data_IF_924164390925
#
_entry.id   IF_924164390925
#
_cell.length_a   1.000
_cell.length_b   1.000
_cell.length_c   1.000
_cell.angle_alpha   90.00
_cell.angle_beta   90.00
_cell.angle_gamma   90.00
#
_symmetry.space_group_name_H-M   'P 1'
#
loop_
_entity.id
_entity.type
_entity.pdbx_description
1 polymer ?
#
# COMPACT_ATOMS: atom_id res chain seq x y z
N UNK A 1 10.26 9.76 20.53
CA UNK A 1 11.03 10.29 18.91
C UNK A 1 11.94 9.05 19.15
N UNK A 2 12.32 8.35 18.07
CA UNK A 2 13.83 8.08 18.27
C UNK A 2 15.08 9.05 18.69
N UNK A 3 15.76 8.22 19.53
CA UNK A 3 16.86 9.43 19.68
C UNK A 3 18.38 8.82 19.43
N UNK A 4 18.94 9.71 18.60
CA UNK A 4 20.46 8.84 18.17
C UNK A 4 21.62 8.69 19.45
N UNK A 5 21.79 7.41 19.31
CA UNK A 5 22.90 7.59 20.48
C UNK A 5 22.13 6.29 21.88
N UNK A 6 20.63 6.20 21.72
CA UNK A 6 20.14 5.40 22.93
C UNK A 6 19.68 3.85 22.58
N UNK A 7 20.24 3.79 21.47
CA UNK A 7 20.55 2.30 20.70
C UNK A 7 19.17 2.00 20.09
N UNK A 8 17.86 2.53 20.07
CA UNK A 8 16.83 2.36 19.45
C UNK A 8 16.52 1.80 17.77
N UNK A 9 17.50 2.53 17.28
CA UNK A 9 16.90 2.89 16.06
C UNK A 9 18.08 1.47 15.12
N UNK A 10 19.52 1.52 15.54
CA UNK A 10 19.86 0.15 15.81
C UNK A 10 19.43 -1.04 16.22
N UNK A 11 18.53 -0.84 17.14
CA UNK A 11 17.71 -1.83 17.95
C UNK A 11 16.67 -2.92 16.67
N UNK A 12 16.11 -1.53 16.39
CA UNK A 12 14.85 -1.64 15.17
C UNK A 12 15.64 -2.23 13.90
N UNK A 13 16.66 -1.44 13.21
CA UNK A 13 17.06 -1.80 12.46
C UNK A 13 17.47 -3.27 11.80
N UNK A 14 18.54 -3.81 13.23
CA UNK A 14 18.52 -5.08 13.35
C UNK A 14 17.82 -6.12 13.92
N UNK A 15 16.37 -5.99 14.55
CA UNK A 15 15.34 -6.70 14.37
C UNK A 15 14.66 -6.98 12.75
N UNK A 16 14.10 -6.15 12.65
CA UNK A 16 13.81 -5.39 11.27
C UNK A 16 14.78 -6.50 9.97
N UNK A 17 15.84 -5.86 10.05
CA UNK A 17 16.69 -6.76 8.77
C UNK A 17 16.79 -8.19 8.95
N UNK A 18 16.77 -8.57 10.24
CA UNK A 18 16.95 -9.86 10.49
C UNK A 18 16.20 -10.78 10.46
N UNK A 19 14.82 -10.30 10.70
CA UNK A 19 13.67 -10.18 10.49
C UNK A 19 13.65 -11.02 8.89
N UNK A 20 13.34 -9.95 7.93
CA UNK A 20 13.39 -9.71 6.66
C UNK A 20 14.55 -10.78 6.04
N UNK A 21 15.74 -10.56 6.73
CA UNK A 21 16.55 -11.65 5.81
C UNK A 21 16.33 -12.94 6.15
N UNK A 22 15.80 -13.46 7.23
CA UNK A 22 15.20 -15.25 7.28
C UNK A 22 13.90 -15.34 6.37
N UNK A 23 13.39 -14.10 6.36
CA UNK A 23 12.25 -14.37 5.65
C UNK A 23 12.51 -14.53 4.06
N UNK A 24 13.45 -13.79 3.57
CA UNK A 24 14.26 -13.78 2.64
C UNK A 24 14.73 -14.92 2.01
N UNK A 25 15.43 -15.85 3.02
CA UNK A 25 15.82 -16.95 2.91
C UNK A 25 14.66 -18.57 2.92
N UNK A 26 14.09 -17.86 3.63
CA UNK A 26 12.89 -19.11 3.88
C UNK A 26 11.86 -19.24 1.68
N UNK A 27 12.04 -17.90 1.43
CA UNK A 27 11.57 -17.84 -0.13
C UNK A 27 12.30 -18.28 -0.98
N UNK A 28 13.55 -18.83 -0.48
CA UNK A 28 14.42 -19.84 -1.55
C UNK A 28 14.34 -21.35 -0.99
N UNK A 29 13.90 -21.69 -0.41
CA UNK A 29 13.65 -22.76 0.17
C UNK A 29 12.43 -23.20 0.04
N UNK A 30 11.07 -22.77 -0.36
CA UNK A 30 10.23 -22.46 -0.45
C UNK A 30 9.25 -21.82 -2.02
N UNK A 31 10.18 -21.50 -3.10
CA UNK A 31 9.99 -20.59 -3.91
C UNK A 31 8.37 -20.81 -4.70
N UNK A 32 8.00 -21.93 -4.48
CA UNK A 32 6.41 -22.34 -4.98
C UNK A 32 5.53 -22.02 -4.32
N UNK A 33 5.71 -21.79 -2.87
CA UNK A 33 4.70 -21.51 -2.30
C UNK A 33 4.60 -19.82 -1.72
N UNK A 34 5.99 -19.81 -1.61
CA UNK A 34 6.24 -17.99 -0.48
C UNK A 34 6.80 -16.69 -2.04
N UNK A 35 6.84 -16.86 -3.28
CA UNK A 35 7.32 -16.21 -3.82
C UNK A 35 6.28 -15.74 -5.13
N UNK A 36 6.18 -14.78 -5.58
CA UNK A 36 5.40 -14.56 -6.77
C UNK A 36 5.71 -14.92 -7.98
N UNK A 37 5.31 -15.91 -8.63
CA UNK A 37 5.42 -16.72 -10.07
C UNK A 37 6.11 -15.51 -11.11
N UNK A 38 5.97 -14.33 -11.70
CA UNK A 38 5.95 -13.63 -12.84
C UNK A 38 7.42 -12.82 -11.75
N UNK A 39 7.89 -12.19 -10.55
CA UNK A 39 8.45 -11.61 -9.78
C UNK A 39 10.03 -12.06 -9.53
N UNK A 40 9.70 -13.75 -9.06
CA UNK A 40 10.97 -14.61 -9.37
C UNK A 40 12.07 -14.29 -10.83
N UNK A 41 10.92 -14.35 -11.88
CA UNK A 41 11.74 -14.42 -13.26
C UNK A 41 12.47 -12.95 -13.71
N UNK A 42 12.11 -11.83 -12.52
CA UNK A 42 12.21 -10.43 -13.24
C UNK A 42 13.57 -9.68 -12.49
N UNK A 43 14.14 -10.77 -11.57
CA UNK A 43 15.57 -10.58 -10.78
C UNK A 43 16.31 -11.32 -11.34
N UNK A 44 17.35 -10.29 -10.65
CA UNK A 44 18.71 -11.07 -10.92
C UNK A 44 19.01 -11.41 -9.85
N UNK A 45 19.58 -13.17 -9.29
CA UNK A 45 19.61 -13.62 -8.10
C UNK A 45 20.29 -13.44 -7.39
N UNK A 46 21.55 -12.75 -8.17
CA UNK A 46 23.12 -12.08 -7.54
C UNK A 46 22.88 -10.90 -6.62
N UNK A 47 21.85 -10.07 -7.51
CA UNK A 47 21.50 -9.07 -6.98
C UNK A 47 20.92 -9.22 -5.51
N UNK A 48 19.66 -10.06 -5.43
CA UNK A 48 19.23 -10.50 -4.30
C UNK A 48 19.80 -10.98 -3.02
N UNK A 49 20.90 -11.89 -3.52
CA UNK A 49 22.09 -12.22 -2.75
C UNK A 49 22.82 -11.12 -1.75
N UNK A 50 23.18 -9.92 -2.44
CA UNK A 50 24.04 -9.14 -2.45
C UNK A 50 23.15 -8.37 -1.25
N UNK A 51 21.94 -7.97 -1.83
CA UNK A 51 20.96 -7.28 -0.62
C UNK A 51 21.14 -8.02 0.50
N UNK A 52 20.51 -9.06 0.31
CA UNK A 52 20.53 -10.05 1.38
C UNK A 52 22.01 -10.01 2.33
N UNK A 53 22.76 -10.39 1.53
CA UNK A 53 24.18 -10.52 2.78
C UNK A 53 24.33 -8.98 2.98
N UNK A 54 24.49 -7.83 2.59
CA UNK A 54 23.90 -6.77 3.39
C UNK A 54 23.26 -6.29 4.38
N UNK A 55 21.92 -6.79 4.25
CA UNK A 55 21.08 -7.00 5.02
C UNK A 55 21.16 -7.53 6.23
N UNK A 56 21.98 -8.73 6.31
CA UNK A 56 22.35 -9.73 7.66
C UNK A 56 23.46 -9.43 8.02
N UNK A 57 24.48 -8.72 7.38
CA UNK A 57 25.69 -8.14 7.93
C UNK A 57 25.10 -6.58 8.64
N UNK A 58 24.73 -6.09 8.20
CA UNK A 58 24.13 -4.34 8.52
C UNK A 58 23.12 -5.33 10.25
N UNK A 59 21.92 -6.30 9.87
CA UNK A 59 21.49 -6.81 10.83
C UNK A 59 22.20 -7.05 12.47
N UNK A 60 23.38 -7.89 11.83
CA UNK A 60 24.14 -8.34 13.23
C UNK A 60 24.77 -7.24 13.77
N UNK A 61 25.82 -6.25 12.98
CA UNK A 61 26.61 -5.56 13.31
C UNK A 61 25.89 -4.56 14.33
N UNK A 62 24.51 -3.44 13.61
CA UNK A 62 23.33 -3.28 14.71
C UNK A 62 22.78 -4.20 16.36
N UNK A 63 22.85 -5.04 16.11
CA UNK A 63 22.12 -6.09 16.58
C UNK A 63 23.22 -6.38 17.92
N UNK A 64 24.58 -6.20 17.40
CA UNK A 64 25.44 -6.39 18.66
C UNK A 64 25.94 -5.36 19.06
N UNK A 65 26.25 -4.02 18.54
CA UNK A 65 26.04 -2.99 19.04
C UNK A 65 24.90 -2.49 20.37
N UNK A 66 23.87 -3.21 19.72
CA UNK A 66 22.42 -2.95 20.99
C UNK A 66 22.91 -3.60 21.85
N UNK A 67 23.17 -4.95 21.39
CA UNK A 67 22.81 -5.93 22.83
C UNK A 67 24.30 -5.96 24.09
N UNK A 68 25.47 -5.47 23.26
CA UNK A 68 26.80 -5.00 24.26
C UNK A 68 26.18 -3.66 25.07
N UNK A 69 25.83 -2.86 24.54
CA UNK A 69 26.12 -1.33 24.91
C UNK A 69 24.70 -0.76 24.71
N UNK A 70 24.05 -0.66 24.04
CA UNK A 70 22.31 -0.26 23.66
C UNK A 70 21.45 -0.62 25.27
N UNK A 71 20.28 0.10 24.77
CA UNK A 71 19.41 0.25 26.31
C UNK A 71 18.15 -1.03 25.65
N UNK A 72 18.28 -1.11 24.58
CA UNK A 72 17.62 -2.12 23.69
C UNK A 72 17.55 -3.40 23.38
N UNK A 73 17.98 -4.04 24.35
CA UNK A 73 18.83 -5.15 24.01
C UNK A 73 17.92 -6.55 23.51
N UNK A 74 16.68 -6.61 23.64
CA UNK A 74 15.65 -7.64 23.56
C UNK A 74 15.57 -7.46 21.61
N UNK A 75 15.35 -5.90 21.25
CA UNK A 75 15.99 -5.67 19.53
C UNK A 75 16.77 -6.26 19.22
N UNK A 76 17.75 -5.90 19.80
CA UNK A 76 19.18 -6.48 19.37
C UNK A 76 19.02 -8.11 19.22
N UNK A 77 18.83 -8.83 19.94
CA UNK A 77 19.20 -10.03 20.03
C UNK A 77 17.78 -10.84 19.48
N UNK A 78 16.46 -10.05 19.15
CA UNK A 78 15.92 -10.59 17.91
C UNK A 78 16.32 -10.45 16.94
N UNK A 79 17.50 -9.60 16.64
CA UNK A 79 17.68 -9.05 14.90
C UNK A 79 18.61 -10.67 14.99
N UNK A 80 19.96 -10.24 16.11
CA UNK A 80 21.30 -11.59 16.28
C UNK A 80 20.08 -13.11 16.15
N UNK A 81 18.81 -13.29 16.68
CA UNK A 81 18.85 -15.00 16.46
C UNK A 81 18.04 -15.10 15.09
N UNK A 82 16.83 -14.21 14.44
CA UNK A 82 16.96 -14.23 12.97
C UNK A 82 17.74 -14.01 11.93
N UNK A 83 19.35 -13.24 12.54
CA UNK A 83 20.21 -13.38 11.65
C UNK A 83 20.82 -14.84 11.53
N UNK A 84 21.40 -15.45 12.88
CA UNK A 84 21.84 -16.54 13.01
C UNK A 84 20.95 -17.90 12.72
N UNK A 85 19.39 -17.67 12.62
CA UNK A 85 18.90 -18.76 11.96
C UNK A 85 18.64 -18.44 10.33
N UNK A 86 18.96 -17.14 9.79
CA UNK A 86 18.72 -17.16 8.12
C UNK A 86 20.36 -17.57 7.77
N UNK A 87 21.74 -17.57 8.38
CA UNK A 87 22.82 -18.20 8.19
C UNK A 87 22.84 -19.76 8.27
N UNK A 88 22.09 -20.17 9.07
CA UNK A 88 22.04 -21.48 9.78
C UNK A 88 21.15 -22.42 8.80
N UNK A 89 20.27 -21.41 7.66
CA UNK A 89 19.51 -22.26 7.05
C UNK A 89 19.87 -21.79 5.68
N UNK A 90 21.23 -21.42 5.40
CA UNK A 90 21.94 -21.10 4.19
C UNK A 90 22.46 -19.92 3.93
N UNK A 91 21.79 -19.29 4.18
CA UNK A 91 21.86 -17.74 4.56
C UNK A 91 22.41 -17.26 2.70
N UNK A 92 23.38 -16.67 2.58
CA UNK A 92 23.64 -15.98 0.94
C UNK A 92 23.91 -16.99 0.08
N UNK A 93 24.27 -18.42 0.61
CA UNK A 93 24.64 -19.48 -0.40
C UNK A 93 22.82 -20.14 -0.88
N UNK A 94 21.94 -20.18 0.10
CA UNK A 94 20.50 -20.93 -0.13
C UNK A 94 20.69 -21.24 -1.55
N UNK A 95 20.48 -22.08 -2.05
CA UNK A 95 19.49 -22.43 -3.45
C UNK A 95 18.53 -22.42 -3.55
N UNK A 96 17.57 -21.86 -4.38
CA UNK A 96 16.60 -22.33 -5.16
C UNK A 96 16.19 -23.73 -5.32
N UNK A 97 15.09 -24.06 -4.77
CA UNK A 97 14.87 -25.47 -4.89
C UNK A 97 14.36 -25.38 -6.85
N UNK A 98 14.90 -25.95 -7.54
CA UNK A 98 14.67 -25.86 -9.11
C UNK A 98 13.33 -26.78 -9.58
N UNK A 99 12.23 -26.91 -8.64
CA UNK A 99 10.91 -27.10 -8.96
C UNK A 99 10.37 -25.77 -9.59
N UNK A 100 10.00 -25.66 -10.67
CA UNK A 100 9.09 -24.41 -12.02
C UNK A 100 7.86 -24.96 -11.54
N UNK A 101 7.39 -25.79 -10.32
CA UNK A 101 6.00 -26.19 -9.71
C UNK A 101 5.07 -25.46 -9.15
N UNK A 102 4.99 -24.00 -9.22
CA UNK A 102 4.30 -23.32 -8.69
C UNK A 102 3.20 -23.45 -8.25
N UNK A 103 3.00 -23.30 -6.77
CA UNK A 103 1.83 -23.69 -5.87
C UNK A 103 0.38 -22.96 -6.47
N UNK A 104 -0.92 -23.35 -6.68
CA UNK A 104 -1.90 -22.88 -6.84
C UNK A 104 -2.43 -21.75 -6.58
N UNK A 105 -1.99 -20.93 -5.44
CA UNK A 105 -2.08 -19.99 -4.69
C UNK A 105 -0.93 -19.16 -4.08
N UNK A 106 0.11 -19.21 -4.31
CA UNK A 106 1.43 -18.44 -3.41
C UNK A 106 1.20 -16.92 -2.81
N UNK A 107 1.66 -17.68 -1.70
CA UNK A 107 1.85 -16.60 -0.73
C UNK A 107 2.75 -15.16 -1.18
N UNK A 108 2.74 -14.12 -1.32
CA UNK A 108 3.25 -12.97 -2.14
C UNK A 108 4.64 -12.47 -0.88
N UNK A 109 5.17 -13.36 -0.21
CA UNK A 109 6.49 -12.84 1.09
C UNK A 109 7.40 -12.45 0.01
N UNK A 110 7.29 -12.66 -0.57
CA UNK A 110 8.34 -12.01 -1.88
C UNK A 110 8.35 -10.59 -1.88
N UNK A 111 7.40 -10.54 -2.32
CA UNK A 111 6.62 -9.26 -2.65
C UNK A 111 6.55 -8.39 -1.75
N UNK A 112 6.25 -9.08 -0.66
CA UNK A 112 5.57 -8.30 0.73
C UNK A 112 7.55 -7.74 1.07
N UNK A 113 8.21 -8.85 1.14
CA UNK A 113 9.58 -8.02 1.64
C UNK A 113 10.33 -7.11 0.47
N UNK A 114 9.95 -7.21 -0.68
CA UNK A 114 10.48 -5.97 -1.60
C UNK A 114 9.50 -4.52 -1.65
N UNK A 115 8.35 -4.71 -1.66
CA UNK A 115 7.82 -3.58 -1.28
C UNK A 115 7.54 -3.00 -0.18
N UNK A 116 7.76 -3.36 1.27
CA UNK A 116 8.13 -2.91 2.47
C UNK A 116 9.53 -2.11 2.13
N UNK A 117 10.49 -2.74 2.16
CA UNK A 117 11.54 -2.27 1.95
C UNK A 117 12.34 -1.16 1.11
N UNK A 118 11.63 -1.08 -0.36
CA UNK A 118 11.39 -0.60 -1.26
C UNK A 118 10.23 0.95 -1.18
N UNK A 119 9.25 0.72 -0.53
CA UNK A 119 8.86 2.13 -0.12
C UNK A 119 8.99 2.55 0.97
N UNK A 120 9.62 2.00 1.79
CA UNK A 120 10.83 2.59 3.28
C UNK A 120 11.58 3.60 2.60
N UNK A 121 12.63 2.63 1.95
CA UNK A 121 13.81 3.44 1.23
C UNK A 121 13.37 4.45 0.31
N UNK A 122 12.53 4.63 -0.61
CA UNK A 122 11.67 5.89 -1.05
C UNK A 122 10.81 6.49 -0.21
N UNK A 123 9.77 6.20 0.66
CA UNK A 123 9.10 7.52 1.31
C UNK A 123 9.44 7.86 2.45
N UNK A 124 10.58 7.15 3.53
CA UNK A 124 11.28 7.35 4.48
C UNK A 124 11.90 8.41 4.13
N UNK A 125 12.93 8.51 3.27
CA UNK A 125 13.74 9.88 3.17
C UNK A 125 13.11 10.80 2.25
N UNK A 126 12.13 11.00 1.99
CA UNK A 126 11.02 11.49 1.41
C UNK A 126 10.17 12.04 2.11
N UNK A 127 9.82 11.76 2.75
CA UNK A 127 8.94 12.62 4.32
C UNK A 127 9.78 13.03 5.46
N UNK A 128 11.34 12.78 5.48
CA UNK A 128 12.35 13.35 5.97
C UNK A 128 12.75 14.91 5.69
N UNK A 129 12.63 14.88 4.67
CA UNK A 129 13.72 15.73 3.43
C UNK A 129 12.16 16.81 3.27
N UNK A 130 10.90 16.67 3.13
CA UNK A 130 9.82 16.94 2.62
C UNK A 130 9.18 17.09 3.79
N UNK A 131 9.08 17.04 5.37
CA UNK A 131 8.27 16.94 6.18
C UNK A 131 7.20 17.80 5.92
N UNK A 132 5.85 17.87 6.18
CA UNK A 132 5.22 17.82 6.46
C UNK A 132 4.56 18.62 8.19
N UNK A 133 3.96 16.89 8.90
CA UNK A 133 4.08 17.39 10.13
C UNK A 133 5.42 17.11 10.94
N UNK A 134 6.02 18.05 11.01
CA UNK A 134 7.63 17.65 11.96
C UNK A 134 7.64 16.99 13.25
N UNK A 135 6.35 17.20 14.39
CA UNK A 135 6.32 16.36 15.29
C UNK A 135 5.89 15.04 14.70
N UNK A 136 5.87 14.88 14.23
CA UNK A 136 4.87 13.45 13.80
C UNK A 136 6.50 12.30 13.62
N UNK A 137 6.77 11.13 14.39
CA UNK A 137 7.68 9.84 14.48
C UNK A 137 7.68 9.03 13.44
N UNK A 138 8.77 8.52 13.00
CA UNK A 138 8.58 7.40 11.49
C UNK A 138 7.67 6.19 12.20
N UNK A 139 7.61 5.98 13.26
CA UNK A 139 6.65 4.92 13.54
C UNK A 139 5.71 5.47 14.41
N UNK A 140 4.74 6.27 14.21
CA UNK A 140 4.13 7.20 14.54
C UNK A 140 2.71 6.27 15.14
N UNK A 141 1.75 6.33 16.49
CA UNK A 141 0.80 5.92 16.44
C UNK A 141 -0.11 5.05 15.19
N UNK A 142 -0.18 4.01 15.32
CA UNK A 142 -1.02 3.11 14.27
C UNK A 142 -0.12 2.40 13.36
N UNK A 143 1.07 2.73 13.48
CA UNK A 143 1.81 2.02 12.35
C UNK A 143 1.92 0.47 12.79
N UNK A 144 2.08 0.15 13.48
CA UNK A 144 1.88 -1.38 14.27
C UNK A 144 0.78 -2.36 13.04
N UNK A 145 -0.83 -1.66 13.44
CA UNK A 145 -1.69 -1.76 12.60
C UNK A 145 -2.04 -1.82 11.23
N UNK A 146 -1.09 -0.60 10.68
CA UNK A 146 -0.67 -0.18 9.18
C UNK A 146 0.43 -1.38 8.84
N UNK A 147 1.01 -1.66 9.45
CA UNK A 147 2.18 -2.59 8.92
C UNK A 147 1.47 -3.95 9.11
N UNK A 148 0.65 -4.13 9.76
CA UNK A 148 -0.27 -6.08 10.15
C UNK A 148 -1.37 -5.52 8.58
N UNK A 149 -1.92 -4.53 8.20
CA UNK A 149 -2.51 -4.35 6.80
C UNK A 149 -1.67 -4.56 5.95
N UNK A 150 -0.61 -3.48 5.81
CA UNK A 150 0.53 -4.07 4.26
C UNK A 150 0.89 -5.27 4.26
N UNK A 151 1.20 -6.03 5.54
CA UNK A 151 1.70 -7.85 5.55
C UNK A 151 0.10 -8.34 4.82
N UNK A 152 -0.68 -7.74 5.54
CA UNK A 152 -2.16 -9.02 5.03
C UNK A 152 -2.31 -8.69 3.26
N UNK A 153 -2.24 -8.09 2.92
CA UNK A 153 -2.67 -6.99 1.36
C UNK A 153 -1.35 -7.67 0.81
N UNK A 154 -0.02 -7.52 1.10
CA UNK A 154 0.97 -8.43 0.53
C UNK A 154 0.71 -9.62 0.24
N UNK A 155 0.37 -10.21 1.52
CA UNK A 155 0.96 -11.75 1.51
C UNK A 155 -0.23 -11.91 0.31
N UNK A 156 -1.28 -11.94 0.64
CA UNK A 156 -2.40 -11.90 -0.45
C UNK A 156 -2.88 -11.38 -1.39
N UNK A 157 -1.74 -11.00 -2.15
CA UNK A 157 -1.95 -10.39 -3.34
C UNK A 157 -1.88 -10.97 -4.72
N UNK A 158 -1.69 -11.95 -4.52
CA UNK A 158 -1.89 -13.54 -5.41
C UNK A 158 -3.41 -13.68 -5.35
N UNK A 159 -3.80 -14.33 -4.41
CA UNK A 159 -5.10 -14.66 -4.21
C UNK A 159 -6.00 -13.45 -5.11
N UNK A 160 -5.89 -12.13 -4.29
CA UNK A 160 -6.64 -11.00 -4.44
C UNK A 160 -6.51 -10.74 -6.19
N UNK A 161 -5.35 -10.54 -6.89
CA UNK A 161 -5.19 -10.72 -7.95
C UNK A 161 -5.73 -11.45 -9.09
N UNK A 162 -5.41 -12.55 -8.76
CA UNK A 162 -6.03 -13.96 -9.62
C UNK A 162 -7.32 -14.10 -9.25
N UNK A 163 -7.87 -14.08 -8.23
CA UNK A 163 -9.58 -13.82 -7.99
C UNK A 163 -10.28 -12.76 -8.68
N UNK A 164 -9.80 -11.74 -8.32
CA UNK A 164 -10.14 -10.23 -9.52
C UNK A 164 -10.33 -10.41 -10.40
N UNK A 165 -9.08 -10.96 -11.14
CA UNK A 165 -8.87 -11.23 -12.89
C UNK A 165 -10.70 -12.57 -13.17
N UNK A 166 -9.92 -12.97 -12.21
CA UNK A 166 -11.15 -14.56 -13.15
C UNK A 166 -12.60 -14.13 -12.59
N UNK A 167 -13.22 -13.15 -11.54
CA UNK A 167 -13.98 -12.58 -11.52
C UNK A 167 -14.30 -11.73 -12.57
N UNK A 168 -13.61 -10.96 -12.73
CA UNK A 168 -14.07 -10.41 -13.88
C UNK A 168 -14.04 -11.16 -15.36
N UNK A 169 -12.61 -11.90 -15.37
CA UNK A 169 -13.33 -12.61 -16.88
C UNK A 169 -14.39 -13.44 -17.07
N UNK A 170 -14.97 -13.87 -16.05
CA UNK A 170 -16.29 -14.77 -16.18
C UNK A 170 -17.55 -13.72 -16.32
N UNK A 171 -17.22 -12.44 -15.78
CA UNK A 171 -18.49 -11.01 -15.97
C UNK A 171 -18.33 -10.82 -16.81
N UNK A 172 -17.49 -10.51 -17.30
CA UNK A 172 -17.14 -9.30 -18.92
C UNK A 172 -16.72 -10.15 -20.29
N UNK A 173 -15.95 -11.08 -20.11
CA UNK A 173 -15.96 -11.33 -21.24
C UNK A 173 -17.50 -11.58 -22.12
N UNK A 174 -18.61 -11.45 -22.11
CA UNK A 174 -19.24 -11.10 -23.15
C UNK A 174 -19.14 -9.85 -24.14
N UNK A 175 -18.74 -8.99 -23.22
CA UNK A 175 -18.40 -7.44 -23.87
C UNK A 175 -17.10 -7.48 -24.12
N UNK A 176 -16.56 -8.25 -24.53
CA UNK A 176 -14.95 -8.64 -25.32
C UNK A 176 -15.25 -7.81 -26.61
N UNK A 177 -14.77 -7.26 -27.45
CA UNK A 177 -14.90 -6.62 -28.71
C UNK A 177 -13.43 -7.02 -29.10
N UNK A 178 -13.06 -7.92 -29.77
CA UNK A 178 -11.62 -7.96 -30.70
C UNK A 178 -11.11 -6.88 -31.27
N UNK A 179 -11.55 -5.99 -31.88
CA UNK A 179 -11.29 -5.15 -32.82
C UNK A 179 -11.06 -3.82 -31.84
N UNK A 180 -11.63 -3.76 -30.94
CA UNK A 180 -11.49 -2.40 -29.86
C UNK A 180 -9.62 -2.88 -28.76
N UNK A 181 -9.72 -4.12 -28.88
CA UNK A 181 -8.59 -4.67 -27.46
C UNK A 181 -7.69 -4.40 -28.74
N UNK A 182 -7.82 -4.92 -30.14
CA UNK A 182 -6.59 -4.69 -31.06
C UNK A 182 -6.67 -3.63 -31.24
N UNK A 183 -7.51 -2.47 -31.34
CA UNK A 183 -6.69 -0.63 -31.44
C UNK A 183 -6.48 -0.75 -30.15
N UNK A 184 -6.79 -0.73 -29.24
CA UNK A 184 -6.27 -0.10 -27.80
C UNK A 184 -4.78 -0.48 -27.61
N UNK A 185 -4.64 -1.95 -27.98
CA UNK A 185 -3.35 -2.75 -27.45
C UNK A 185 -2.22 -2.22 -28.59
N UNK A 186 -2.73 -1.77 -30.00
CA UNK A 186 -1.65 -1.40 -30.83
C UNK A 186 -1.19 0.13 -30.60
N UNK A 187 -1.99 0.72 -29.76
CA UNK A 187 -1.18 2.01 -29.92
C UNK A 187 -0.19 2.16 -29.24
N UNK A 188 0.69 3.19 -29.62
CA UNK A 188 2.27 3.54 -28.86
C UNK A 188 1.61 3.62 -27.08
N UNK A 189 2.94 2.70 -26.60
CA UNK A 189 2.67 2.99 -25.37
C UNK A 189 2.59 4.11 -24.66
N UNK A 190 2.66 5.30 -25.04
CA UNK A 190 2.74 6.80 -24.65
C UNK A 190 1.33 6.98 -25.11
N UNK A 191 0.30 6.41 -25.81
CA UNK A 191 -1.07 6.78 -25.71
C UNK A 191 -1.64 6.05 -24.74
N UNK A 192 -1.29 4.89 -25.22
CA UNK A 192 -1.78 3.76 -23.87
C UNK A 192 -1.93 3.74 -22.17
N UNK A 193 -0.31 4.51 -21.98
CA UNK A 193 -0.07 4.76 -20.56
C UNK A 193 -1.29 5.95 -19.95
N UNK A 194 -1.23 7.40 -20.86
CA UNK A 194 -2.24 8.12 -20.08
C UNK A 194 -3.93 7.37 -20.33
N UNK A 195 -4.24 6.74 -21.11
CA UNK A 195 -5.54 6.36 -21.12
C UNK A 195 -5.73 5.37 -20.25
N UNK A 196 -5.33 4.46 -19.82
CA UNK A 196 -5.36 3.34 -19.05
C UNK A 196 -5.16 4.45 -17.34
N UNK A 197 -4.50 5.17 -17.07
CA UNK A 197 -4.55 5.52 -16.00
C UNK A 197 -6.17 6.51 -16.11
N UNK A 198 -6.22 7.09 -17.01
CA UNK A 198 -7.84 7.65 -17.02
C UNK A 198 -8.46 6.94 -16.77
N UNK A 199 -8.85 5.75 -17.45
CA UNK A 199 -10.09 5.01 -17.42
C UNK A 199 -10.33 4.14 -15.87
N UNK A 200 -8.46 3.96 -15.44
CA UNK A 200 -8.31 3.02 -13.94
C UNK A 200 -8.84 4.34 -13.22
N UNK A 201 -8.84 5.23 -12.87
CA UNK A 201 -9.27 6.17 -12.03
C UNK A 201 -10.63 6.82 -12.27
N UNK A 202 -11.01 6.48 -13.72
CA UNK A 202 -12.58 7.01 -13.79
C UNK A 202 -13.36 6.21 -12.53
N UNK A 203 -12.86 4.79 -12.84
CA UNK A 203 -13.04 3.63 -12.17
C UNK A 203 -13.14 3.39 -10.73
N UNK A 204 -11.56 3.93 -10.12
CA UNK A 204 -11.81 3.98 -8.82
C UNK A 204 -12.32 5.19 -8.48
N UNK A 205 -12.75 6.21 -9.29
CA UNK A 205 -13.15 7.25 -8.90
C UNK A 205 -14.83 7.43 -8.47
N UNK A 206 -15.86 6.70 -8.96
CA UNK A 206 -16.77 5.93 -8.73
C UNK A 206 -16.80 4.98 -7.97
N UNK A 207 -16.00 3.55 -7.31
CA UNK A 207 -15.91 2.98 -7.01
C UNK A 207 -15.98 3.71 -4.96
N UNK A 208 -14.87 4.84 -5.54
CA UNK A 208 -14.51 5.32 -4.41
C UNK A 208 -16.04 6.04 -3.72
N UNK A 209 -16.46 7.03 -4.72
CA UNK A 209 -17.30 7.97 -4.06
C UNK A 209 -18.54 6.88 -3.78
N UNK A 210 -18.49 6.08 -4.36
CA UNK A 210 -20.11 4.67 -3.67
C UNK A 210 -19.78 4.40 -2.40
N UNK A 211 -18.30 3.99 -2.16
CA UNK A 211 -17.87 4.02 -0.38
C UNK A 211 -18.42 4.67 0.23
N UNK A 212 -18.04 6.49 -0.05
CA UNK A 212 -18.55 7.54 0.74
C UNK A 212 -19.90 7.51 0.99
N UNK A 213 -20.79 7.79 -0.48
CA UNK A 213 -22.28 7.66 -0.12
C UNK A 213 -23.20 6.31 0.10
N UNK A 214 -22.71 5.62 0.19
CA UNK A 214 -23.50 4.11 -0.01
C UNK A 214 -23.43 4.06 1.62
N UNK A 215 -24.38 4.28 2.82
CA UNK A 215 -23.79 3.57 4.00
C UNK A 215 -23.38 2.44 4.44
N UNK A 216 -23.33 1.15 3.70
CA UNK A 216 -23.19 0.01 3.67
C UNK A 216 -21.73 -0.28 2.84
N UNK A 217 -21.03 0.74 2.05
CA UNK A 217 -19.77 0.35 1.75
C UNK A 217 -18.88 1.12 2.59
N UNK A 218 -19.36 2.17 3.24
CA UNK A 218 -18.86 3.04 3.88
C UNK A 218 -17.93 2.57 4.91
N UNK A 219 -19.15 1.10 5.67
CA UNK A 219 -18.21 0.31 7.20
C UNK A 219 -17.25 0.14 6.80
N UNK A 220 -16.84 -0.27 5.39
CA UNK A 220 -15.52 -0.94 4.99
C UNK A 220 -14.56 0.22 5.00
N UNK A 221 -14.82 1.11 3.76
CA UNK A 221 -13.71 2.78 3.73
C UNK A 221 -13.35 3.22 4.85
N UNK A 222 -14.12 3.20 6.49
CA UNK A 222 -14.05 4.30 7.31
C UNK A 222 -13.03 2.97 8.05
N UNK A 223 -12.83 2.21 7.56
CA UNK A 223 -10.95 1.32 8.30
C UNK A 223 -10.00 2.22 7.78
N UNK A 224 -10.39 2.73 6.18
CA UNK A 224 -9.17 3.28 5.76
C UNK A 224 -8.97 4.84 6.19
N UNK A 225 -10.42 5.44 6.55
CA UNK A 225 -10.14 6.68 6.81
C UNK A 225 -10.11 6.88 8.58
N UNK A 226 -9.66 5.62 9.13
CA UNK A 226 -9.78 5.63 10.72
C UNK A 226 -8.04 6.06 10.99
N UNK A 227 -6.99 6.39 9.84
CA UNK A 227 -5.72 6.77 10.45
C UNK A 227 -5.93 8.41 10.57
N UNK A 228 -5.37 8.46 11.92
CA UNK A 228 -5.50 9.74 12.84
C UNK A 228 -4.01 10.42 12.29
N UNK A 229 -3.09 10.02 11.65
CA UNK A 229 -2.11 10.46 11.18
C UNK A 229 -1.87 9.75 10.03
N UNK A 230 -1.13 10.54 9.01
CA UNK A 230 -0.91 10.23 7.84
C UNK A 230 0.90 10.28 7.68
N UNK A 231 1.02 9.10 7.04
CA UNK A 231 2.16 8.68 6.08
C UNK A 231 2.02 7.70 5.35
N UNK A 232 3.65 7.49 4.40
CA UNK A 232 3.53 6.41 3.37
C UNK A 232 2.87 4.83 3.33
N UNK A 233 3.05 4.62 5.23
CA UNK A 233 2.42 3.20 5.47
C UNK A 233 0.80 3.64 5.67
N UNK A 234 0.22 4.75 5.91
CA UNK A 234 -1.60 4.80 6.25
C UNK A 234 -1.95 3.99 4.99
N UNK A 235 -1.12 4.23 3.94
CA UNK A 235 -2.05 3.94 2.83
C UNK A 235 -2.35 2.42 2.53
N UNK A 236 -2.11 1.89 3.39
CA UNK A 236 -2.30 -0.06 3.42
C UNK A 236 -3.44 -0.30 4.10
N UNK A 237 -3.89 0.60 5.33
CA UNK A 237 -4.86 0.45 5.74
C UNK A 237 -5.98 0.38 4.96
N UNK A 238 -6.45 -0.78 4.51
CA UNK A 238 -7.46 -1.17 3.79
C UNK A 238 -8.20 -2.40 3.98
N UNK A 239 -9.34 -2.05 4.23
CA UNK A 239 -10.20 -3.55 4.73
C UNK A 239 -10.36 -4.45 3.18
N UNK A 240 -10.09 -6.19 3.59
CA UNK A 240 -9.97 -7.42 2.18
C UNK A 240 -11.15 -7.02 1.57
N UNK A 241 -12.46 -6.65 1.50
CA UNK A 241 -13.23 -6.40 0.54
C UNK A 241 -13.41 -5.15 -0.15
N UNK A 242 -13.07 -4.17 0.78
CA UNK A 242 -12.72 -2.64 -0.26
C UNK A 242 -11.34 -3.40 -1.06
N UNK A 243 -10.29 -3.68 -0.91
CA UNK A 243 -8.88 -4.23 -2.02
C UNK A 243 -10.18 -4.98 -2.80
N UNK A 244 -10.72 -6.01 -2.54
CA UNK A 244 -11.15 -6.27 -3.81
C UNK A 244 -12.48 -5.78 -5.06
N UNK A 245 -13.21 -4.88 -4.39
CA UNK A 245 -14.21 -4.30 -5.08
C UNK A 245 -13.16 -3.58 -5.65
N UNK A 246 -12.26 -2.57 -5.18
CA UNK A 246 -11.92 -1.94 -6.15
C UNK A 246 -10.76 -2.33 -6.72
N UNK A 247 -10.04 -3.28 -6.62
CA UNK A 247 -9.31 -3.86 -7.96
C UNK A 247 -10.36 -4.31 -9.00
N UNK A 248 -11.28 -4.99 -8.50
CA UNK A 248 -12.05 -5.75 -9.28
C UNK A 248 -12.67 -4.21 -10.57
N UNK A 249 -13.26 -3.05 -9.95
CA UNK A 249 -13.72 -2.16 -10.47
C UNK A 249 -12.68 -1.41 -11.71
N UNK A 250 -11.55 -1.60 -11.13
CA UNK A 250 -10.37 -0.88 -11.94
C UNK A 250 -10.06 -1.79 -12.85
N UNK A 251 -9.74 -2.98 -12.82
CA UNK A 251 -9.62 -4.30 -13.61
C UNK A 251 -10.76 -4.66 -14.61
N UNK A 252 -11.80 -4.69 -14.15
CA UNK A 252 -12.67 -4.54 -15.16
C UNK A 252 -12.48 -3.66 -16.64
N UNK A 253 -12.37 -2.08 -16.38
CA UNK A 253 -12.60 -1.47 -18.03
C UNK A 253 -11.18 -1.90 -18.67
N UNK A 254 -10.00 -2.07 -17.94
CA UNK A 254 -8.55 -2.19 -18.26
C UNK A 254 -8.90 -3.92 -18.96
N UNK A 255 -9.81 -5.12 -18.87
CA UNK A 255 -9.83 -5.96 -19.40
C UNK A 255 -10.75 -5.87 -20.36
N UNK A 256 -11.94 -5.56 -20.90
CA UNK A 256 -12.55 -4.89 -21.69
C UNK A 256 -12.17 -4.36 -22.71
N UNK A 257 -11.31 -3.43 -22.55
CA UNK A 257 -10.37 -2.19 -23.17
C UNK A 257 -9.55 -3.20 -24.10
N UNK A 258 -8.61 -3.98 -23.24
CA UNK A 258 -7.55 -4.83 -23.68
C UNK A 258 -6.33 -4.44 -23.87
N UNK A 259 -5.89 -3.25 -22.98
CA UNK A 259 -4.48 -2.62 -22.71
C UNK A 259 -3.19 -3.68 -23.06
N UNK A 260 -2.31 -3.43 -23.55
CA UNK A 260 -1.05 -4.59 -23.74
C UNK A 260 -0.77 -4.68 -21.98
N UNK A 261 0.15 -5.38 -22.33
CA UNK A 261 0.05 -6.66 -20.90
C UNK A 261 1.97 -5.94 -20.25
N UNK A 262 2.61 -5.11 -20.81
CA UNK A 262 3.55 -3.58 -20.68
C UNK A 262 2.66 -2.88 -20.30
N UNK A 263 1.89 -2.10 -20.60
CA UNK A 263 1.09 -1.06 -20.02
C UNK A 263 0.54 -1.14 -19.41
N UNK A 264 -0.48 -2.53 -19.14
CA UNK A 264 -0.66 -3.07 -17.71
C UNK A 264 0.62 -2.99 -16.52
N UNK A 265 1.46 -3.59 -16.79
CA UNK A 265 2.50 -3.58 -15.66
C UNK A 265 2.89 -2.13 -15.66
N UNK A 266 2.85 -1.31 -16.12
CA UNK A 266 3.15 -0.24 -15.91
C UNK A 266 2.64 0.77 -15.50
N UNK A 267 1.11 0.68 -15.80
CA UNK A 267 -0.23 0.95 -14.30
C UNK A 267 0.15 0.75 -13.13
N UNK A 268 0.40 -0.88 -12.97
CA UNK A 268 0.46 -1.17 -11.62
C UNK A 268 1.40 -0.80 -10.86
N UNK A 269 2.96 -0.53 -11.60
CA UNK A 269 4.18 -0.25 -10.81
C UNK A 269 3.75 1.53 -10.18
N UNK A 270 2.96 2.28 -11.48
CA UNK A 270 2.53 3.54 -11.14
C UNK A 270 1.95 3.53 -10.09
N UNK A 271 0.86 3.06 -9.77
CA UNK A 271 0.07 3.19 -8.61
C UNK A 271 0.52 2.39 -7.34
N UNK A 272 1.33 1.81 -7.68
CA UNK A 272 1.21 0.95 -6.17
C UNK A 272 2.97 2.42 -5.63
N UNK A 273 3.53 3.15 -6.41
CA UNK A 273 4.06 4.19 -5.79
C UNK A 273 2.84 5.21 -5.84
N UNK A 274 2.24 5.75 -6.78
CA UNK A 274 1.77 6.98 -6.66
C UNK A 274 0.62 6.98 -6.03
N UNK A 275 -0.24 5.97 -5.89
CA UNK A 275 -1.01 5.66 -4.30
C UNK A 275 -0.50 5.93 -3.24
N UNK A 276 0.61 5.36 -2.56
CA UNK A 276 1.52 5.21 -1.23
C UNK A 276 1.72 6.64 -1.01
N UNK A 277 2.07 7.41 -2.28
CA UNK A 277 3.06 8.91 -2.54
C UNK A 277 1.76 9.94 -2.11
N UNK A 278 1.01 9.25 -1.92
CA UNK A 278 -0.89 10.95 -1.72
C UNK A 278 -0.96 10.74 0.03
N UNK A 279 -0.46 9.34 0.24
CA UNK A 279 -0.81 9.30 1.72
C UNK A 279 0.88 10.04 2.38
N UNK A 280 1.21 10.06 1.81
CA UNK A 280 2.85 10.68 2.44
C UNK A 280 2.57 11.58 3.57
N UNK A 281 3.40 12.17 4.89
CA UNK A 281 3.67 13.03 5.69
C UNK A 281 4.90 13.93 4.49
N UNK A 282 4.30 14.67 3.50
CA UNK A 282 5.31 15.30 2.23
C UNK A 282 4.25 17.16 2.18
N UNK A 283 4.93 18.01 2.32
CA UNK A 283 4.55 19.39 2.15
C UNK A 283 3.91 19.74 0.64
N UNK A 284 5.26 19.05 -0.27
CA UNK A 284 5.06 19.21 -1.43
C UNK A 284 4.08 19.57 -2.43
N UNK A 285 3.74 20.36 -3.00
CA UNK A 285 2.12 21.11 -3.43
C UNK A 285 2.63 21.06 -4.92
N UNK A 286 3.71 20.82 -5.39
CA UNK A 286 3.81 20.35 -7.22
C UNK A 286 3.23 21.66 -7.76
N UNK A 287 3.35 22.73 -7.75
CA UNK A 287 3.29 24.00 -8.41
C UNK A 287 2.11 23.86 -9.16
N UNK A 288 1.88 23.90 -10.61
CA UNK A 288 1.15 23.85 -11.68
C UNK A 288 0.56 22.21 -12.03
N UNK A 289 1.45 21.31 -11.41
CA UNK A 289 1.41 19.80 -11.64
C UNK A 289 -0.05 19.55 -10.56
N UNK A 290 -0.53 19.73 -9.81
CA UNK A 290 -1.62 19.66 -8.27
C UNK A 290 -2.90 19.67 -9.42
N UNK A 291 -2.70 20.78 -10.54
CA UNK A 291 -3.76 20.29 -11.99
C UNK A 291 -4.06 18.90 -12.42
N UNK A 292 -3.36 18.64 -12.56
CA UNK A 292 -2.77 17.31 -12.96
C UNK A 292 -2.90 15.64 -12.81
N UNK A 293 -2.29 16.25 -11.90
CA UNK A 293 -1.76 14.94 -10.51
C UNK A 293 -2.28 15.09 -9.02
N UNK A 294 -2.98 13.73 -8.64
CA UNK A 294 -3.50 14.38 -6.96
C UNK A 294 -1.86 14.11 -6.37
N UNK A 295 -1.86 14.93 -5.77
CA UNK A 295 -0.70 15.05 -4.67
C UNK A 295 -1.38 14.83 -3.44
N UNK A 296 -0.30 14.80 -1.99
CA UNK A 296 -0.49 14.54 -1.01
C UNK A 296 -1.19 15.55 -0.12
N UNK A 297 -1.27 16.46 -0.43
CA UNK A 297 -2.34 17.61 0.28
C UNK A 297 -3.78 17.73 -0.52
N UNK A 298 -4.09 17.17 -1.98
CA UNK A 298 -5.06 16.79 -2.38
C UNK A 298 -5.75 15.65 -1.42
N UNK A 299 -5.13 14.66 -1.19
CA UNK A 299 -5.65 13.32 -0.56
C UNK A 299 -5.77 13.47 1.07
N UNK A 300 -5.16 14.12 1.34
CA UNK A 300 -4.94 14.74 2.86
C UNK A 300 -6.35 15.07 3.25
N UNK A 301 -6.56 16.22 2.10
CA UNK A 301 -8.07 16.97 2.27
C UNK A 301 -9.36 16.03 2.31
N UNK A 302 -9.06 14.96 1.78
CA UNK A 302 -9.89 13.63 1.54
C UNK A 302 -10.04 13.20 2.67
N UNK A 303 -8.83 12.88 3.40
CA UNK A 303 -8.42 11.85 5.10
C UNK A 303 -8.94 13.07 5.92
N UNK A 304 -9.61 14.40 5.54
CA UNK A 304 -9.65 14.92 7.09
C UNK A 304 -11.08 15.19 7.27
N UNK A 305 -10.91 15.23 8.69
CA UNK A 305 -12.21 15.03 9.75
C UNK A 305 -13.56 16.05 9.11
N UNK A 306 -12.64 17.83 8.65
CA UNK A 306 -13.23 18.64 8.13
C UNK A 306 -14.42 18.72 7.68
N UNK A 307 -15.41 19.35 8.13
CA UNK A 307 -16.93 19.30 7.69
C UNK A 307 -16.94 19.72 6.61
N UNK A 308 -15.90 20.50 5.99
CA UNK A 308 -15.97 21.71 4.47
C UNK A 308 -15.41 20.63 3.44
N UNK A 309 -14.80 19.23 3.57
CA UNK A 309 -13.78 18.47 3.00
C UNK A 309 -14.48 17.12 3.04
N UNK A 310 -15.78 17.26 3.26
CA UNK A 310 -16.33 15.80 3.10
C UNK A 310 -16.91 15.65 1.99
N UNK A 311 -16.71 14.19 1.52
CA UNK A 311 -17.41 13.81 0.55
C UNK A 311 -16.53 15.03 -0.59
N UNK A 312 -15.54 14.65 -0.68
CA UNK A 312 -14.58 15.43 -1.47
C UNK A 312 -13.30 14.61 -2.08
N UNK A 313 -13.15 14.74 -3.14
CA UNK A 313 -11.50 14.59 -3.48
C UNK A 313 -11.40 13.12 -4.03
N UNK A 314 -12.07 12.15 -4.97
CA UNK A 314 -12.25 11.09 -4.85
C UNK A 314 -11.52 10.14 -5.65
N UNK A 315 -10.73 11.28 -6.58
CA UNK A 315 -9.59 10.75 -7.51
C UNK A 315 -8.91 10.52 -6.81
N UNK A 316 -7.96 9.21 -7.47
CA UNK A 316 -6.61 9.02 -6.90
C UNK A 316 -5.46 9.25 -7.92
N UNK A 317 -5.46 9.58 -9.53
CA UNK A 317 -4.52 10.22 -9.94
C UNK A 317 -4.72 10.93 -10.40
N UNK A 318 -5.96 12.06 -11.26
CA UNK A 318 -6.33 12.97 -11.80
C UNK A 318 -7.58 13.64 -11.23
N UNK A 319 -6.91 15.02 -10.52
CA UNK A 319 -7.90 15.99 -10.03
C UNK A 319 -8.51 16.61 -10.56
N UNK A 320 -8.43 15.88 -12.25
CA UNK A 320 -9.96 17.16 -13.28
C UNK A 320 -11.22 16.01 -13.19
N UNK A 321 -10.92 14.94 -12.59
CA UNK A 321 -11.97 13.99 -12.72
C UNK A 321 -13.05 14.58 -11.64
N UNK A 322 -12.68 14.77 -10.50
CA UNK A 322 -13.29 15.54 -9.22
C UNK A 322 -13.67 16.85 -9.52
N UNK A 323 -12.68 17.73 -10.75
CA UNK A 323 -13.43 19.45 -11.37
C UNK A 323 -14.80 18.95 -11.97
N UNK A 324 -14.43 17.94 -12.74
CA UNK A 324 -15.75 17.42 -13.89
C UNK A 324 -16.82 17.25 -13.30
N UNK A 325 -16.74 16.39 -11.87
CA UNK A 325 -17.81 15.61 -11.32
C UNK A 325 -18.28 16.73 -9.99
N UNK A 326 -17.48 18.19 -10.00
CA UNK A 326 -17.96 18.94 -8.41
C UNK A 326 -17.43 18.62 -7.53
N UNK A 327 -16.17 17.73 -6.95
CA UNK A 327 -16.26 17.03 -6.03
C UNK A 327 -14.97 17.61 -5.67
N UNK A 328 -14.23 18.39 -6.13
CA UNK A 328 -13.03 18.87 -6.32
C UNK A 328 -12.81 19.36 -4.80
N UNK A 329 -11.88 19.81 -3.64
CA UNK A 329 -11.90 20.69 -2.68
C UNK A 329 -10.72 20.94 -2.22
N UNK A 330 -9.74 22.08 -2.90
CA UNK A 330 -8.31 22.13 -2.48
C UNK A 330 -8.17 23.48 -1.71
N UNK A 331 -8.35 24.63 -0.96
CA UNK A 331 -8.12 25.81 -0.13
C UNK A 331 -7.03 25.79 -0.38
N UNK A 332 -6.41 27.12 -0.86
CA UNK A 332 -5.41 27.64 -1.23
C UNK A 332 -4.13 27.93 0.27
N UNK A 333 -3.26 27.03 0.27
CA UNK A 333 -2.65 27.27 1.34
C UNK A 333 -2.52 26.86 2.55
N UNK A 334 -3.78 25.77 3.19
CA UNK A 334 -4.42 25.34 4.19
C UNK A 334 -4.11 23.76 3.95
N UNK A 335 -3.72 23.43 5.06
CA UNK A 335 -3.72 21.78 5.19
C UNK A 335 -4.78 21.55 6.49
N UNK A 336 -5.33 20.01 5.96
CA UNK A 336 -6.18 19.60 7.23
C UNK A 336 -5.71 19.55 9.07
N UNK A 337 -6.56 19.99 9.85
CA UNK A 337 -6.05 19.97 10.79
C UNK A 337 -6.03 18.71 11.72
N UNK A 338 -7.04 18.09 11.42
CA UNK A 338 -7.12 16.34 11.68
C UNK A 338 -7.57 15.66 10.30
N UNK A 339 -7.32 14.17 10.97
CA UNK A 339 -7.30 13.08 9.85
C UNK A 339 -8.39 12.12 10.83
N UNK A 340 -8.65 11.39 10.48
CA UNK A 340 -9.75 10.20 10.95
C UNK A 340 -10.90 10.34 10.24
N UNK A 341 -12.12 9.70 11.34
CA UNK A 341 -13.76 9.62 11.00
C UNK A 341 -14.54 10.17 12.35
N UNK A 342 -13.98 11.26 12.83
CA UNK A 342 -14.40 12.13 14.02
C UNK A 342 -14.67 10.94 15.43
N UNK A 343 -15.26 11.32 15.88
CA UNK A 343 -16.24 10.13 16.91
C UNK A 343 -16.45 9.11 16.98
N UNK A 344 -16.67 8.38 15.26
CA UNK A 344 -17.41 6.98 14.70
C UNK A 344 -16.64 5.97 15.72
N UNK A 345 -16.61 5.29 16.61
CA UNK A 345 -15.91 4.12 17.42
C UNK A 345 -15.50 2.94 16.39
N UNK A 346 -14.16 3.15 15.83
CA UNK A 346 -14.19 2.18 15.19
C UNK A 346 -13.15 1.30 15.84
N UNK A 347 -12.54 0.02 16.11
CA UNK A 347 -12.53 -0.82 17.12
C UNK A 347 -10.85 -1.66 16.95
N UNK A 348 -9.88 -1.18 17.86
CA UNK A 348 -8.42 -1.06 17.63
C UNK A 348 -8.64 -2.16 17.09
N UNK A 349 -7.42 -3.07 16.35
CA UNK A 349 -6.87 -4.05 15.73
C UNK A 349 -7.61 -4.55 14.57
N UNK A 350 -6.35 -5.33 13.89
CA UNK A 350 -6.86 -5.88 12.07
C UNK A 350 -8.19 -6.81 12.27
N UNK A 351 -8.96 -7.77 13.01
CA UNK A 351 -9.05 -8.52 13.31
C UNK A 351 -10.67 -7.97 13.58
N UNK A 352 -10.52 -6.79 14.91
CA UNK A 352 -12.22 -6.11 14.99
C UNK A 352 -12.42 -5.24 13.85
N UNK A 353 -11.69 -4.51 13.31
CA UNK A 353 -11.52 -3.24 12.53
C UNK A 353 -12.20 -4.54 10.87
N UNK A 354 -12.08 -5.17 10.80
CA UNK A 354 -12.57 -6.37 9.56
C UNK A 354 -14.10 -6.77 10.55
N UNK A 355 -14.02 -7.06 11.30
CA UNK A 355 -15.63 -7.61 11.83
C UNK A 355 -16.60 -6.17 11.61
N UNK A 356 -15.83 -4.98 12.23
CA UNK A 356 -16.60 -3.99 12.52
C UNK A 356 -18.08 -3.39 11.25
N UNK A 357 -17.49 -3.58 9.68
CA UNK A 357 -18.62 -3.78 8.87
C UNK A 357 -19.93 -4.49 9.00
N UNK A 358 -19.84 -5.71 10.03
CA UNK A 358 -20.62 -6.73 10.30
C UNK A 358 -21.27 -6.78 11.49
N UNK A 359 -20.90 -5.53 12.49
CA UNK A 359 -21.77 -5.19 13.55
C UNK A 359 -23.16 -4.44 13.58
N UNK A 360 -24.09 -4.90 13.87
CA UNK A 360 -24.51 -4.21 13.85
C UNK A 360 -25.30 -2.80 14.84
N UNK A 361 -23.79 -2.62 16.03
CA UNK A 361 -24.49 -1.70 17.18
C UNK A 361 -23.63 -0.54 17.34
N UNK A 362 -22.58 -0.47 16.50
CA UNK A 362 -21.84 0.59 16.51
C UNK A 362 -21.84 2.05 15.98
N UNK A 363 -23.03 1.94 14.78
CA UNK A 363 -23.25 3.14 14.02
C UNK A 363 -24.34 4.37 15.58
N UNK A 364 -23.52 5.60 15.11
CA UNK A 364 -24.69 7.07 15.37
C UNK A 364 -24.06 7.23 13.76
N UNK A 365 -24.96 7.47 13.33
CA UNK A 365 -25.46 8.47 11.89
C UNK A 365 -24.68 9.58 12.36
N UNK A 366 -23.71 10.43 11.49
CA UNK A 366 -23.18 11.69 11.47
C UNK A 366 -24.44 12.73 11.60
N UNK A 367 -24.33 13.52 12.59
CA UNK A 367 -25.79 14.68 12.42
C UNK A 367 -25.85 15.20 11.61
N UNK A 368 -24.95 15.31 10.41
CA UNK A 368 -25.41 16.13 9.05
C UNK A 368 -26.40 16.34 8.69
N UNK A 369 -27.33 15.22 8.46
CA UNK A 369 -28.67 15.04 7.83
C UNK A 369 -29.87 15.57 9.05
N UNK A 370 -29.48 16.16 10.02
CA UNK A 370 -30.56 16.72 11.22
C UNK A 370 -30.84 17.89 10.68
N UNK A 371 -30.22 19.11 10.10
CA UNK A 371 -29.84 20.41 9.90
C UNK A 371 -30.47 20.68 8.91
N UNK A 372 -30.67 19.38 7.69
CA UNK A 372 -31.70 20.18 6.64
C UNK A 372 -32.61 19.33 6.35
N UNK A 373 -33.83 18.90 7.28
CA UNK A 373 -35.21 18.71 7.21
C UNK A 373 -35.83 19.68 7.96
#
# INVERSE_FOLDING_TARGET
AFRFGEGQISGFLSASLGILGLLGVLCYHAPALLTFPDLHRSYDPNVLRVVLLIGLCVALICGLINFLIGRWRALGLIGITATAAAVALGGVTVQADGSNAFSVLPIGLDWFILALIGSALIYVPLERLFVLRREQEILRAGWRLDLQYFLMTHLLVSVIILGCAAAVGRLFSWSINAEVQATVSGLPWWVQFPLIVLVADLAQYWSHRLMHTVPFLWRFHAVHHSAKAMDWLASSRLHLVEVMITRSCVLAPIFVLGFSNPVVLMYVTYIGLQGVFVHANVRLTFGWLHHVLVTPAFHHWHHSEDPRASNTNFAVHLPIIDRVFGTCYFPAGEWPSSYGIGDEPLPDGIVRQHLYPFMPRMWKRPAAEEAAA
#
